data_IF_339256980282
#
_entry.id   IF_339256980282
#
_cell.length_a   1.000
_cell.length_b   1.000
_cell.length_c   1.000
_cell.angle_alpha   90.00
_cell.angle_beta   90.00
_cell.angle_gamma   90.00
#
_symmetry.space_group_name_H-M   'P 1'
#
loop_
_entity.id
_entity.type
_entity.pdbx_description
1 polymer ?
#
# COMPACT_ATOMS: atom_id res chain seq x y z
N UNK A 1 29.66 13.45 10.77
CA UNK A 1 28.38 12.75 10.37
C UNK A 1 27.18 13.56 11.37
N UNK A 2 26.40 13.51 10.19
CA UNK A 2 25.15 14.91 10.59
C UNK A 2 24.81 14.16 11.66
N UNK A 3 24.13 14.59 12.79
CA UNK A 3 22.96 14.01 13.05
C UNK A 3 21.80 13.02 13.21
N UNK A 4 21.54 12.11 13.69
CA UNK A 4 20.02 11.60 12.72
C UNK A 4 18.59 12.41 13.17
N UNK A 5 17.76 12.77 12.26
CA UNK A 5 16.61 13.93 12.00
C UNK A 5 15.26 13.47 12.83
N UNK A 6 15.02 14.39 13.92
CA UNK A 6 13.89 14.26 14.23
C UNK A 6 12.37 14.89 13.98
N UNK A 7 11.35 13.69 14.36
CA UNK A 7 10.26 14.93 13.64
C UNK A 7 9.66 15.25 14.44
N UNK A 8 8.84 16.24 14.31
CA UNK A 8 7.67 17.28 15.08
C UNK A 8 7.40 16.37 16.35
N UNK A 9 7.44 15.47 15.92
CA UNK A 9 6.15 14.21 17.62
C UNK A 9 7.70 13.49 18.13
N UNK A 10 9.04 13.53 18.48
CA UNK A 10 10.06 13.03 18.84
C UNK A 10 10.07 12.70 20.37
N UNK A 11 9.80 14.09 20.72
CA UNK A 11 9.35 14.34 22.56
C UNK A 11 8.34 13.58 22.63
N UNK A 12 6.92 13.48 22.13
CA UNK A 12 5.58 13.05 21.90
C UNK A 12 6.06 11.37 22.63
N UNK A 13 7.13 10.96 21.06
CA UNK A 13 7.38 9.10 21.43
C UNK A 13 8.21 8.69 22.72
N UNK A 14 8.84 10.07 23.18
CA UNK A 14 10.00 9.43 24.26
C UNK A 14 8.46 9.10 25.49
N UNK A 15 7.87 10.35 25.73
CA UNK A 15 7.01 10.38 26.85
C UNK A 15 6.09 9.14 26.58
N UNK A 16 5.49 8.74 25.64
CA UNK A 16 5.01 7.11 25.43
C UNK A 16 5.93 6.05 25.49
N UNK A 17 6.88 6.32 26.03
CA UNK A 17 8.25 5.31 26.23
C UNK A 17 8.23 3.96 25.15
N UNK A 18 8.37 4.75 23.90
CA UNK A 18 9.09 4.23 22.56
C UNK A 18 10.40 3.73 22.58
N UNK A 19 10.70 2.71 22.09
CA UNK A 19 11.57 2.10 21.84
C UNK A 19 12.25 3.03 20.24
N UNK A 20 13.04 3.97 20.65
CA UNK A 20 13.79 4.76 19.34
C UNK A 20 14.99 4.12 18.36
N UNK A 21 14.79 4.04 17.33
CA UNK A 21 15.65 3.44 15.76
C UNK A 21 16.17 4.43 15.15
N UNK A 22 17.16 4.27 14.72
CA UNK A 22 17.33 5.10 13.40
C UNK A 22 16.84 4.19 12.06
N UNK A 23 16.21 4.96 11.49
CA UNK A 23 15.52 4.69 10.16
C UNK A 23 15.84 6.05 9.18
N UNK A 24 16.45 5.19 8.20
CA UNK A 24 16.18 6.44 6.76
C UNK A 24 16.81 7.94 7.09
N UNK A 25 17.69 7.74 8.23
CA UNK A 25 18.53 8.68 8.90
C UNK A 25 17.73 9.57 9.63
N UNK A 26 16.43 9.35 10.26
CA UNK A 26 15.48 9.96 11.53
C UNK A 26 15.60 8.73 12.59
N UNK A 27 15.44 9.65 13.52
CA UNK A 27 15.01 8.60 15.09
C UNK A 27 13.23 8.25 15.42
N UNK A 28 13.34 6.99 14.80
CA UNK A 28 11.54 7.29 14.50
C UNK A 28 11.63 5.93 15.92
N UNK A 29 10.14 5.39 16.28
CA UNK A 29 9.50 4.55 17.22
C UNK A 29 9.83 3.82 16.33
N UNK A 30 10.23 2.25 16.81
CA UNK A 30 9.98 0.60 16.55
C UNK A 30 9.03 0.35 16.75
N UNK A 31 8.97 0.46 18.01
CA UNK A 31 7.56 0.04 18.81
C UNK A 31 7.70 0.70 19.79
N UNK A 32 6.22 0.76 20.79
CA UNK A 32 5.77 1.36 21.62
C UNK A 32 5.63 0.10 23.08
N UNK A 33 5.55 0.49 24.27
CA UNK A 33 5.60 -0.65 25.47
C UNK A 33 5.11 -1.74 25.05
N UNK A 34 4.08 -1.70 24.79
CA UNK A 34 3.05 -3.08 24.17
C UNK A 34 3.41 -3.89 22.89
N UNK A 35 4.63 -3.34 22.11
CA UNK A 35 5.14 -4.16 21.36
C UNK A 35 4.71 -4.38 20.07
N UNK A 36 5.02 -4.86 19.18
CA UNK A 36 5.31 -5.03 17.72
C UNK A 36 3.83 -5.84 17.08
N UNK A 37 3.68 -6.66 18.04
CA UNK A 37 2.69 -8.00 18.19
C UNK A 37 1.31 -6.92 18.27
N UNK A 38 1.44 -6.80 19.64
CA UNK A 38 0.00 -5.94 20.05
C UNK A 38 -0.51 -4.71 19.06
N UNK A 39 0.43 -3.69 18.52
CA UNK A 39 0.39 -2.90 17.76
C UNK A 39 -0.32 -3.52 16.29
N UNK A 40 0.01 -4.22 15.66
CA UNK A 40 -0.37 -4.64 14.77
C UNK A 40 -1.84 -5.47 14.91
N UNK A 41 -1.88 -6.19 16.14
CA UNK A 41 -3.21 -6.51 16.20
C UNK A 41 -4.64 -5.18 16.26
N UNK A 42 -3.79 -4.63 17.55
CA UNK A 42 -4.64 -3.37 17.70
C UNK A 42 -5.42 -2.75 16.63
N UNK A 43 -4.50 -2.64 15.52
CA UNK A 43 -4.50 -1.82 14.31
C UNK A 43 -5.49 -2.62 13.46
N UNK A 44 -4.91 -3.93 13.66
CA UNK A 44 -6.67 -4.75 12.62
C UNK A 44 -7.93 -4.79 13.52
N UNK A 45 -7.80 -4.79 14.73
CA UNK A 45 -9.56 -4.73 15.31
C UNK A 45 -9.66 -3.40 15.59
N UNK A 46 -9.06 -2.09 15.97
CA UNK A 46 -9.44 -1.38 16.86
C UNK A 46 -9.00 0.01 15.02
N UNK A 47 -7.51 0.24 15.56
CA UNK A 47 -6.53 1.33 14.67
C UNK A 47 -5.32 1.96 15.24
N UNK A 48 -4.55 2.02 14.55
CA UNK A 48 -3.53 2.35 14.99
C UNK A 48 -2.98 4.22 14.55
N UNK A 49 -2.58 4.87 15.56
CA UNK A 49 -1.86 6.05 14.79
C UNK A 49 -0.42 5.96 14.55
N UNK A 50 0.03 6.32 13.52
CA UNK A 50 1.19 6.43 12.87
C UNK A 50 2.04 7.24 12.80
N UNK A 51 3.36 7.47 13.30
CA UNK A 51 3.94 9.05 12.63
C UNK A 51 4.78 8.90 11.66
N UNK A 52 4.11 9.35 10.39
CA UNK A 52 4.76 9.13 9.22
C UNK A 52 5.86 10.27 8.53
N UNK A 53 5.98 11.18 9.53
CA UNK A 53 6.18 12.40 9.66
C UNK A 53 7.87 12.47 8.75
N UNK A 54 8.61 11.73 9.11
CA UNK A 54 9.86 11.41 8.45
C UNK A 54 10.03 11.25 6.71
N UNK A 55 8.79 10.64 6.23
CA UNK A 55 8.86 10.53 4.61
C UNK A 55 8.93 12.05 3.81
N UNK A 56 9.31 12.10 2.86
CA UNK A 56 9.78 12.89 2.23
C UNK A 56 8.43 13.78 1.68
N UNK A 57 8.32 15.54 1.44
CA UNK A 57 6.96 16.08 1.12
C UNK A 57 7.71 17.03 0.05
N UNK A 58 7.06 16.83 -1.14
CA UNK A 58 7.69 17.91 -2.29
C UNK A 58 6.44 18.35 -2.84
N UNK A 59 6.20 19.92 -2.72
CA UNK A 59 4.94 20.21 -3.28
C UNK A 59 5.63 21.23 -4.68
N UNK A 60 4.35 20.74 -5.50
CA UNK A 60 4.56 21.18 -6.84
C UNK A 60 3.71 21.89 -7.31
N UNK A 61 3.70 22.87 -7.99
CA UNK A 61 2.83 24.24 -8.31
C UNK A 61 3.37 25.11 -9.25
N UNK A 62 2.01 26.23 -9.92
CA UNK A 62 2.70 26.52 -11.01
C UNK A 62 1.82 25.93 -12.13
N UNK A 63 1.88 26.77 -13.49
CA UNK A 63 1.12 26.79 -14.71
C UNK A 63 2.02 24.59 -15.47
N UNK A 64 3.21 24.81 -14.70
CA UNK A 64 4.04 23.76 -15.24
C UNK A 64 4.28 22.69 -15.05
N UNK A 65 3.45 22.72 -13.47
CA UNK A 65 3.10 21.57 -12.56
C UNK A 65 2.91 20.26 -13.29
N UNK A 66 1.83 20.40 -13.99
CA UNK A 66 1.39 19.06 -14.60
C UNK A 66 2.03 18.54 -15.05
N UNK A 67 2.62 19.61 -16.58
CA UNK A 67 3.89 18.82 -17.82
C UNK A 67 5.02 18.13 -16.85
N UNK A 68 5.25 19.04 -15.88
CA UNK A 68 6.73 18.07 -15.39
C UNK A 68 6.27 16.73 -14.61
N UNK A 69 5.06 17.07 -13.94
CA UNK A 69 4.79 15.15 -13.26
C UNK A 69 4.22 14.34 -14.21
N UNK A 70 3.64 14.86 -15.26
CA UNK A 70 3.43 14.06 -16.63
C UNK A 70 5.23 13.30 -16.82
N UNK A 71 6.08 14.01 -16.95
CA UNK A 71 7.29 14.27 -17.89
C UNK A 71 7.46 13.31 -16.74
N UNK A 72 7.86 13.38 -15.24
CA UNK A 72 9.10 12.46 -14.58
C UNK A 72 8.19 11.52 -13.46
N UNK A 73 7.01 11.17 -13.88
CA UNK A 73 6.16 10.45 -13.36
C UNK A 73 5.93 9.16 -14.04
N UNK A 74 5.95 7.81 -13.72
CA UNK A 74 4.45 6.65 -14.10
C UNK A 74 3.43 6.91 -14.63
N UNK A 75 2.75 7.63 -13.43
CA UNK A 75 1.22 7.47 -13.43
C UNK A 75 0.59 8.68 -14.20
N UNK A 76 -0.69 8.93 -14.88
CA UNK A 76 -1.21 9.97 -15.82
C UNK A 76 -1.60 11.20 -14.60
N UNK A 77 -0.88 12.03 -14.55
CA UNK A 77 -1.16 13.29 -13.36
C UNK A 77 -2.07 14.17 -13.85
N UNK A 78 -2.54 13.92 -15.35
CA UNK A 78 -3.74 14.70 -15.45
C UNK A 78 -5.15 14.00 -15.85
N UNK A 79 -4.94 12.93 -15.52
CA UNK A 79 -6.32 12.37 -14.95
C UNK A 79 -6.68 12.14 -13.41
N UNK A 80 -5.57 12.72 -12.68
CA UNK A 80 -6.23 12.99 -11.30
C UNK A 80 -6.52 14.74 -11.19
N UNK A 81 -8.15 14.17 -10.50
CA UNK A 81 -8.81 15.35 -10.29
C UNK A 81 -8.35 15.66 -8.86
N UNK A 82 -8.89 17.19 -8.76
CA UNK A 82 -8.57 17.91 -7.16
C UNK A 82 -9.28 16.95 -6.22
N UNK A 83 -8.77 17.04 -5.47
CA UNK A 83 -8.93 16.57 -4.04
C UNK A 83 -8.64 14.99 -4.65
N UNK A 84 -7.93 14.22 -5.29
CA UNK A 84 -7.78 12.92 -4.88
C UNK A 84 -6.32 12.58 -5.03
N UNK A 85 -5.48 11.29 -4.55
CA UNK A 85 -4.40 10.80 -4.96
C UNK A 85 -4.19 9.92 -5.71
N UNK A 86 -3.14 9.56 -6.42
CA UNK A 86 -2.49 8.24 -7.01
C UNK A 86 -1.17 7.60 -6.68
N UNK A 87 -1.01 6.49 -6.08
CA UNK A 87 0.12 5.76 -6.13
C UNK A 87 1.01 5.85 -7.48
N UNK A 88 2.27 6.10 -7.49
CA UNK A 88 3.27 6.59 -8.85
C UNK A 88 4.50 5.97 -8.44
N UNK A 89 5.67 5.99 -9.38
CA UNK A 89 6.88 5.28 -9.54
C UNK A 89 7.21 6.59 -10.26
N UNK A 90 8.44 7.06 -9.70
CA UNK A 90 9.73 7.74 -10.25
C UNK A 90 10.70 6.94 -10.92
N UNK A 91 10.26 6.78 -12.55
CA UNK A 91 11.43 6.04 -13.33
C UNK A 91 12.95 6.44 -13.37
N UNK A 92 13.71 5.76 -13.51
CA UNK A 92 14.79 5.69 -14.36
C UNK A 92 14.67 5.68 -16.12
N UNK A 93 15.49 5.65 -17.29
CA UNK A 93 15.55 5.53 -18.50
C UNK A 93 15.84 4.35 -18.81
N UNK A 94 15.90 3.10 -17.65
CA UNK A 94 16.39 1.59 -17.84
C UNK A 94 14.90 0.98 -17.51
N UNK A 95 13.78 1.56 -16.83
CA UNK A 95 12.60 1.19 -16.67
C UNK A 95 12.93 0.55 -14.86
N UNK A 96 13.83 0.74 -14.92
CA UNK A 96 13.70 0.84 -13.03
C UNK A 96 13.28 1.38 -12.09
N UNK A 97 13.08 1.78 -11.04
CA UNK A 97 12.85 2.96 -10.27
C UNK A 97 13.52 3.79 -9.57
N UNK A 98 13.32 5.04 -9.53
CA UNK A 98 14.47 5.50 -8.58
C UNK A 98 13.80 6.10 -7.26
N UNK A 99 12.41 5.72 -6.81
CA UNK A 99 11.64 5.63 -5.77
C UNK A 99 10.00 5.58 -6.01
N UNK A 100 9.12 5.01 -5.45
CA UNK A 100 7.51 4.88 -5.38
C UNK A 100 7.21 6.07 -4.49
N UNK A 101 6.08 6.78 -4.94
CA UNK A 101 5.40 7.79 -4.04
C UNK A 101 3.97 7.94 -3.99
N UNK A 102 3.31 8.64 -3.42
CA UNK A 102 2.13 9.10 -3.72
C UNK A 102 1.59 10.46 -4.12
N UNK A 103 1.15 10.96 -5.44
CA UNK A 103 0.95 12.27 -5.47
C UNK A 103 -0.62 12.56 -5.27
N UNK A 104 -0.41 13.85 -4.22
CA UNK A 104 -1.90 14.47 -4.03
C UNK A 104 -2.21 15.63 -4.84
N UNK A 105 -3.66 15.44 -5.50
CA UNK A 105 -3.63 16.76 -6.06
C UNK A 105 -4.42 17.17 -4.86
N UNK A 106 -3.86 18.44 -4.31
CA UNK A 106 -4.10 19.15 -3.27
C UNK A 106 -5.64 20.52 -3.87
N UNK A 107 -5.09 20.78 -5.15
CA UNK A 107 -5.79 21.88 -5.97
C UNK A 107 -5.42 21.58 -7.27
N UNK A 108 -6.45 22.84 -8.28
CA UNK A 108 -6.21 22.94 -9.68
C UNK A 108 -4.53 22.82 -9.90
N UNK A 109 -3.54 23.38 -9.17
CA UNK A 109 -2.43 23.55 -9.81
C UNK A 109 -1.32 23.42 -8.25
N UNK A 110 -1.52 22.63 -7.69
CA UNK A 110 -1.10 22.54 -6.34
C UNK A 110 -0.97 20.61 -6.26
N UNK A 111 0.30 20.23 -6.08
CA UNK A 111 0.43 18.72 -5.45
C UNK A 111 1.51 18.73 -4.31
N UNK A 112 1.24 18.07 -3.99
CA UNK A 112 2.34 16.63 -3.15
C UNK A 112 2.66 15.59 -3.59
N UNK A 113 3.87 15.49 -3.57
CA UNK A 113 4.56 13.92 -4.16
C UNK A 113 5.12 13.64 -2.56
N UNK A 114 4.66 12.22 -2.18
CA UNK A 114 4.88 12.04 -1.07
C UNK A 114 5.90 10.74 -1.27
N UNK A 115 6.92 10.89 -1.01
CA UNK A 115 8.36 9.77 -1.39
C UNK A 115 8.53 9.39 0.04
N UNK A 116 9.99 8.24 -0.35
CA UNK A 116 10.43 7.47 1.02
C UNK A 116 11.55 8.11 1.74
N UNK A 117 11.44 7.92 3.02
CA UNK A 117 12.25 9.07 3.69
C UNK A 117 13.87 8.50 3.80
N UNK A 118 14.44 7.42 3.11
CA UNK A 118 15.60 7.13 2.98
C UNK A 118 16.05 7.55 1.65
N UNK A 119 15.50 7.66 0.46
CA UNK A 119 15.04 8.66 -0.50
C UNK A 119 15.26 9.89 -0.99
N UNK A 120 14.65 10.80 0.02
CA UNK A 120 14.70 11.85 0.32
C UNK A 120 15.25 12.70 -1.15
N UNK A 121 16.70 12.85 -0.42
CA UNK A 121 18.01 13.60 -1.00
C UNK A 121 17.71 13.08 -2.47
N UNK A 122 18.37 11.97 -2.95
CA UNK A 122 17.75 11.46 -4.21
C UNK A 122 17.25 11.49 -5.13
N UNK A 123 15.40 11.64 -4.15
CA UNK A 123 14.41 12.01 -5.31
C UNK A 123 14.55 13.80 -5.21
N UNK A 124 14.69 14.46 -4.75
CA UNK A 124 15.10 15.86 -4.83
C UNK A 124 16.18 16.00 -6.07
N UNK A 125 17.36 15.31 -5.71
CA UNK A 125 18.52 15.55 -7.08
C UNK A 125 17.85 15.31 -7.95
N UNK A 126 17.19 13.83 -8.16
CA UNK A 126 17.00 13.85 -9.54
C UNK A 126 15.56 14.07 -10.11
N UNK A 127 14.69 14.83 -9.39
CA UNK A 127 13.72 15.74 -9.93
C UNK A 127 14.16 17.15 -10.42
N UNK A 128 14.76 17.58 -9.40
CA UNK A 128 15.52 18.80 -9.60
C UNK A 128 16.42 19.12 -11.01
N UNK A 129 16.75 18.15 -11.43
CA UNK A 129 17.86 18.04 -12.84
C UNK A 129 16.55 18.37 -13.96
N UNK A 130 15.49 17.95 -13.68
CA UNK A 130 14.41 18.61 -14.83
C UNK A 130 13.70 19.64 -14.78
N UNK A 131 13.49 20.05 -13.84
CA UNK A 131 13.50 21.16 -13.53
C UNK A 131 13.34 22.65 -14.34
N UNK A 132 14.31 22.30 -14.95
CA UNK A 132 14.96 23.99 -15.95
C UNK A 132 13.89 23.81 -16.91
N UNK A 133 13.65 22.65 -17.42
CA UNK A 133 12.72 22.41 -18.85
C UNK A 133 11.21 23.45 -19.04
N UNK A 134 10.81 23.71 -17.39
CA UNK A 134 9.73 24.19 -17.11
C UNK A 134 10.15 25.22 -16.25
N UNK A 135 9.21 26.62 -16.77
CA UNK A 135 9.17 28.30 -16.95
C UNK A 135 8.78 28.70 -15.35
N UNK A 136 7.23 28.42 -15.84
CA UNK A 136 6.48 28.57 -14.24
C UNK A 136 6.04 27.42 -13.35
N UNK A 137 7.33 26.88 -12.68
CA UNK A 137 7.15 25.80 -11.78
C UNK A 137 7.56 26.02 -10.84
N UNK A 138 6.49 25.96 -9.57
CA UNK A 138 7.47 25.76 -8.40
C UNK A 138 7.89 24.53 -8.28
N UNK A 139 8.84 23.85 -7.15
CA UNK A 139 9.63 22.87 -6.74
C UNK A 139 9.83 22.81 -5.17
N UNK A 140 9.34 22.59 -4.64
CA UNK A 140 9.68 22.97 -2.82
C UNK A 140 9.68 21.71 -1.92
N UNK A 141 10.84 21.40 -1.30
CA UNK A 141 10.82 20.27 -0.39
C UNK A 141 9.80 21.22 1.52
N UNK A 142 8.53 20.89 1.66
CA UNK A 142 7.72 21.08 2.51
C UNK A 142 7.62 19.79 3.85
N UNK A 143 9.11 18.87 4.09
CA UNK A 143 9.00 18.23 4.64
C UNK A 143 8.96 18.83 6.45
N UNK A 144 9.90 19.55 6.41
CA UNK A 144 10.24 20.41 7.70
C UNK A 144 8.60 21.40 8.11
N UNK A 145 7.81 21.06 6.89
CA UNK A 145 6.45 22.47 7.37
C UNK A 145 5.31 21.56 7.91
N UNK A 146 5.36 20.54 6.88
CA UNK A 146 4.29 19.46 7.64
C UNK A 146 4.77 18.31 8.39
N UNK A 147 3.71 18.35 9.06
CA UNK A 147 3.80 16.68 10.02
C UNK A 147 3.17 15.80 8.82
N UNK A 148 3.06 14.35 9.06
CA UNK A 148 2.31 13.86 8.50
C UNK A 148 2.13 12.32 9.56
N UNK A 149 0.83 12.37 9.58
CA UNK A 149 -0.22 10.95 9.97
C UNK A 149 -0.53 10.18 9.48
N UNK A 150 -0.57 8.93 9.60
CA UNK A 150 -1.67 7.90 9.69
C UNK A 150 -2.42 7.26 10.50
N UNK A 151 -3.58 7.31 10.24
CA UNK A 151 -4.71 6.92 11.09
C UNK A 151 -5.32 5.55 10.31
N UNK A 152 -5.33 4.32 10.55
CA UNK A 152 -5.52 2.73 9.66
C UNK A 152 -6.41 2.29 11.13
N UNK A 153 -7.82 1.89 10.78
CA UNK A 153 -8.30 0.94 10.60
C UNK A 153 -9.38 0.48 11.16
N UNK A 154 -10.39 -0.04 11.58
CA UNK A 154 -11.97 -0.10 11.62
C UNK A 154 -12.83 0.64 12.75
N UNK A 155 -11.97 1.50 13.65
CA UNK A 155 -12.47 2.66 14.46
C UNK A 155 -11.79 4.12 14.14
N UNK A 156 -11.04 4.19 12.94
CA UNK A 156 -10.77 5.22 13.20
C UNK A 156 -11.52 6.46 12.42
N UNK A 157 -12.35 5.70 11.57
CA UNK A 157 -13.66 7.07 10.92
C UNK A 157 -14.09 7.93 12.24
N UNK A 158 -14.80 7.13 13.53
CA UNK A 158 -15.20 8.01 14.39
C UNK A 158 -14.67 8.50 14.99
N UNK A 159 -13.21 8.29 15.65
CA UNK A 159 -12.38 8.92 16.30
C UNK A 159 -11.79 10.80 15.17
N UNK A 160 -11.56 9.99 13.91
CA UNK A 160 -11.31 11.60 12.96
C UNK A 160 -13.21 12.34 13.06
N UNK A 161 -14.29 11.82 13.07
CA UNK A 161 -15.64 12.56 13.56
C UNK A 161 -15.18 13.42 14.28
N UNK A 162 -15.41 12.74 15.25
CA UNK A 162 -15.33 13.28 16.99
C UNK A 162 -14.19 14.58 17.29
N UNK A 163 -13.01 14.50 16.49
CA UNK A 163 -12.07 15.60 16.72
C UNK A 163 -12.55 16.70 15.37
N UNK A 164 -12.99 16.18 14.44
CA UNK A 164 -13.43 17.06 13.07
C UNK A 164 -14.86 17.55 13.79
N UNK A 165 -15.70 17.15 14.42
CA UNK A 165 -16.87 17.76 15.00
C UNK A 165 -17.71 17.80 13.65
N UNK A 166 -18.53 19.32 13.42
CA UNK A 166 -19.35 19.47 12.57
C UNK A 166 -19.20 20.54 11.50
N UNK A 167 -17.35 20.43 11.36
CA UNK A 167 -17.06 21.45 10.80
C UNK A 167 -17.14 21.70 9.42
N UNK A 168 -16.54 20.52 9.01
CA UNK A 168 -15.99 19.68 7.88
C UNK A 168 -16.66 18.35 7.58
N UNK A 169 -16.74 18.05 6.19
CA UNK A 169 -16.78 16.36 5.99
C UNK A 169 -15.52 15.78 6.45
N UNK A 170 -15.72 14.56 6.39
CA UNK A 170 -14.25 13.15 5.54
C UNK A 170 -14.66 12.93 4.46
N UNK A 171 -13.01 12.59 4.00
CA UNK A 171 -13.12 12.23 2.39
C UNK A 171 -13.57 10.62 1.86
N UNK A 172 -14.86 10.64 2.40
CA UNK A 172 -15.56 9.54 2.00
C UNK A 172 -16.79 9.17 0.73
N UNK A 173 -17.06 8.31 0.56
CA UNK A 173 -16.59 7.07 0.51
C UNK A 173 -15.06 6.14 -0.13
N UNK A 174 -15.18 7.38 -1.47
CA UNK A 174 -13.83 6.42 -2.32
C UNK A 174 -12.23 6.29 -1.42
N UNK A 175 -11.74 6.05 -2.16
CA UNK A 175 -10.15 5.96 -1.59
C UNK A 175 -9.67 6.83 -2.53
N UNK A 176 -8.23 6.72 -2.11
CA UNK A 176 -7.72 7.96 -2.41
C UNK A 176 -8.16 9.56 -2.75
N UNK A 177 -9.47 9.71 -1.95
CA UNK A 177 -10.40 11.11 -2.08
C UNK A 177 -9.02 12.08 -0.73
N UNK A 178 -9.18 13.04 -1.01
CA UNK A 178 -8.83 13.81 0.13
C UNK A 178 -9.78 15.28 0.05
N UNK A 179 -9.08 15.92 1.14
CA UNK A 179 -10.33 17.34 1.94
C UNK A 179 -9.59 18.24 2.35
N UNK A 180 -9.78 19.10 2.92
CA UNK A 180 -9.05 20.07 3.35
C UNK A 180 -9.58 20.17 4.39
N UNK A 181 -9.32 20.22 5.99
CA UNK A 181 -10.75 20.18 7.08
C UNK A 181 -9.96 21.20 8.22
N UNK A 182 -10.07 21.55 9.28
CA UNK A 182 -10.16 22.68 10.19
C UNK A 182 -10.12 21.72 11.43
N UNK A 183 -9.31 21.08 12.07
CA UNK A 183 -8.09 20.41 13.31
C UNK A 183 -7.79 21.58 13.96
N UNK A 184 -8.76 22.03 15.03
CA UNK A 184 -7.79 22.48 16.47
C UNK A 184 -7.66 24.00 15.53
N UNK A 185 -8.37 24.62 14.66
CA UNK A 185 -7.61 26.18 14.05
C UNK A 185 -6.52 25.81 12.86
N UNK A 186 -6.12 24.72 12.63
CA UNK A 186 -5.37 24.50 11.42
C UNK A 186 -5.84 23.74 10.51
N UNK A 187 -5.63 24.14 9.39
CA UNK A 187 -5.73 23.41 7.91
C UNK A 187 -4.95 22.01 7.74
N UNK A 188 -6.07 21.50 7.86
CA UNK A 188 -5.50 19.71 7.68
C UNK A 188 -5.16 19.07 6.56
N UNK A 189 -4.86 18.74 5.53
CA UNK A 189 -5.45 17.85 4.64
C UNK A 189 -5.52 16.32 5.21
N UNK A 190 -6.66 16.22 4.42
CA UNK A 190 -7.15 14.42 5.25
C UNK A 190 -7.67 13.83 4.06
N UNK A 191 -6.64 12.35 3.57
CA UNK A 191 -6.61 11.63 2.85
C UNK A 191 -7.33 9.84 3.03
N UNK A 192 -8.04 9.47 2.07
CA UNK A 192 -8.24 8.11 1.68
C UNK A 192 -7.05 7.12 1.53
N UNK A 193 -5.79 6.99 2.48
CA UNK A 193 -4.77 6.62 1.94
C UNK A 193 -4.17 6.23 3.16
N UNK A 194 -3.30 5.14 2.87
CA UNK A 194 -3.02 3.89 3.79
C UNK A 194 -2.19 3.08 3.50
N UNK A 195 -1.36 2.73 4.02
CA UNK A 195 -0.19 1.18 4.12
C UNK A 195 -0.60 0.14 4.77
N UNK A 196 -1.35 0.02 5.40
CA UNK A 196 -1.54 -1.14 6.13
C UNK A 196 -2.74 -2.45 5.78
N UNK A 197 -3.55 -1.97 4.42
CA UNK A 197 -4.58 -2.65 3.82
C UNK A 197 -5.63 -3.17 4.37
N UNK A 198 -5.88 -1.98 5.73
CA UNK A 198 -7.31 -1.41 6.29
C UNK A 198 -8.32 -1.32 5.20
N UNK A 199 -9.07 -1.55 5.68
CA UNK A 199 -10.74 -0.89 4.46
C UNK A 199 -10.65 0.58 4.76
N UNK A 200 -10.67 0.75 6.47
CA UNK A 200 -10.59 2.20 6.71
C UNK A 200 -9.32 2.97 7.09
N UNK A 201 -9.23 3.94 6.53
CA UNK A 201 -7.31 4.22 6.17
C UNK A 201 -7.56 5.90 5.84
N UNK A 202 -6.78 6.15 6.90
CA UNK A 202 -6.24 7.94 6.51
C UNK A 202 -5.33 8.39 6.95
N UNK A 203 -4.55 9.04 6.28
CA UNK A 203 -3.65 10.26 6.28
C UNK A 203 -3.74 11.37 6.09
N UNK A 204 -3.47 12.30 7.41
CA UNK A 204 -3.59 13.42 7.52
C UNK A 204 -2.22 14.01 7.72
N UNK A 205 -1.79 15.69 7.24
CA UNK A 205 -1.01 16.67 6.88
C UNK A 205 -0.87 18.10 7.51
N UNK A 206 -1.13 17.87 9.01
CA UNK A 206 -0.65 19.36 9.76
C UNK A 206 0.10 20.09 9.53
N UNK A 207 0.09 21.77 9.72
CA UNK A 207 1.36 22.03 9.81
C UNK A 207 2.26 21.19 11.06
N UNK A 208 3.34 21.47 11.18
CA UNK A 208 4.57 20.89 11.83
C UNK A 208 4.53 21.47 13.19
N UNK A 209 4.29 22.68 13.14
CA UNK A 209 4.26 23.39 14.64
C UNK A 209 2.67 22.70 15.57
N UNK A 210 1.50 22.47 14.95
CA UNK A 210 0.36 22.02 15.53
C UNK A 210 0.70 20.51 15.75
N UNK A 211 1.25 19.63 15.34
CA UNK A 211 1.41 18.17 15.01
C UNK A 211 1.53 17.27 16.54
N UNK A 212 1.78 17.83 17.34
CA UNK A 212 2.16 17.07 18.89
C UNK A 212 0.57 17.50 19.79
N UNK A 213 -0.33 18.43 19.33
CA UNK A 213 -1.54 18.78 20.10
C UNK A 213 -2.19 17.89 19.21
N UNK A 214 -2.51 17.77 17.81
CA UNK A 214 -3.60 16.95 16.90
C UNK A 214 -2.93 15.74 17.37
N UNK A 215 -1.69 15.42 17.69
CA UNK A 215 -1.24 13.61 17.84
C UNK A 215 -2.11 13.32 19.44
N UNK A 216 -1.90 14.25 20.33
CA UNK A 216 -2.48 14.01 21.38
C UNK A 216 -3.98 13.81 21.06
N UNK A 217 -4.36 15.15 20.79
CA UNK A 217 -5.78 14.46 20.77
C UNK A 217 -6.64 13.81 19.82
N UNK A 218 -6.22 13.02 18.63
CA UNK A 218 -6.24 11.74 18.07
C UNK A 218 -6.60 10.84 19.24
N UNK A 219 -5.09 10.60 19.61
CA UNK A 219 -5.01 9.59 20.58
C UNK A 219 -5.84 9.24 21.89
N UNK A 220 -5.89 10.64 22.93
CA UNK A 220 -7.02 11.28 23.72
C UNK A 220 -8.68 10.70 22.85
N UNK A 221 -9.05 11.19 21.95
CA UNK A 221 -10.10 10.83 21.44
C UNK A 221 -10.46 9.79 20.80
N UNK A 222 -9.34 8.66 20.72
CA UNK A 222 -9.00 7.19 20.41
C UNK A 222 -9.28 6.49 21.49
N UNK A 223 -8.94 6.60 22.62
CA UNK A 223 -8.67 5.69 23.52
C UNK A 223 -10.30 5.04 24.03
N UNK A 224 -11.27 5.46 23.95
CA UNK A 224 -12.41 4.63 24.19
C UNK A 224 -12.62 3.54 23.10
N UNK A 225 -12.11 3.80 21.16
CA UNK A 225 -12.08 3.15 20.67
C UNK A 225 -11.05 1.79 20.35
N UNK A 226 -10.33 2.02 21.65
CA UNK A 226 -8.87 1.26 21.65
C UNK A 226 -8.31 1.23 20.20
N UNK A 227 -7.66 3.11 20.15
CA UNK A 227 -6.81 3.10 19.21
C UNK A 227 -5.43 3.52 19.93
N UNK A 228 -4.14 3.08 19.50
CA UNK A 228 -2.63 2.85 19.57
C UNK A 228 -2.04 3.66 19.35
N UNK A 229 -0.49 4.37 19.78
CA UNK A 229 0.65 4.68 18.74
C UNK A 229 0.88 3.54 18.06
N UNK A 230 1.43 3.47 17.43
CA UNK A 230 2.48 2.58 16.33
C UNK A 230 3.19 2.87 15.65
N UNK A 231 4.44 2.23 15.89
CA UNK A 231 6.28 2.08 15.40
C UNK A 231 6.10 1.29 13.94
N UNK A 232 7.38 1.49 13.82
CA UNK A 232 7.71 1.20 12.30
C UNK A 232 8.06 -0.76 12.16
N UNK A 233 8.03 -1.30 13.25
CA UNK A 233 8.09 -2.58 13.40
C UNK A 233 6.95 -3.18 13.45
N UNK A 234 5.69 -2.88 13.49
CA UNK A 234 4.43 -3.14 13.50
C UNK A 234 3.84 -2.76 12.17
N UNK A 235 4.38 -1.13 11.74
CA UNK A 235 3.77 -0.76 10.18
C UNK A 235 4.58 -1.93 8.97
N UNK A 236 5.90 -2.04 9.41
CA UNK A 236 5.88 -3.19 8.34
C UNK A 236 6.04 -4.63 8.47
N UNK A 237 5.24 -5.18 9.51
CA UNK A 237 4.25 -6.22 9.48
C UNK A 237 3.23 -6.21 9.20
N UNK A 238 2.35 -5.03 9.13
CA UNK A 238 0.94 -4.87 8.18
C UNK A 238 0.91 -4.15 6.93
N UNK A 239 2.17 -3.85 6.17
CA UNK A 239 2.41 -3.88 4.81
C UNK A 239 2.62 -5.19 3.89
N UNK A 240 3.47 -5.99 4.98
CA UNK A 240 3.67 -6.86 4.31
C UNK A 240 2.32 -7.76 4.29
N UNK A 241 1.87 -7.91 5.00
CA UNK A 241 0.43 -8.66 5.51
C UNK A 241 -0.43 -8.26 4.03
N UNK A 242 -0.07 -6.60 3.68
CA UNK A 242 -1.18 -6.15 3.00
C UNK A 242 -0.13 -6.41 1.56
N UNK A 243 0.85 -7.37 1.46
CA UNK A 243 1.27 -7.29 0.05
C UNK A 243 2.21 -6.04 -0.83
N UNK A 244 2.19 -5.21 0.19
CA UNK A 244 2.76 -3.84 -0.59
C UNK A 244 4.17 -3.61 0.00
N UNK A 245 5.15 -3.30 -1.41
CA UNK A 245 6.21 -3.08 -1.61
C UNK A 245 6.60 -2.17 -0.74
N UNK A 246 8.34 -2.31 -0.54
CA UNK A 246 8.87 -1.82 0.44
C UNK A 246 9.91 -1.09 -0.80
N UNK A 247 10.26 0.00 -0.55
CA UNK A 247 11.66 0.53 -1.82
C UNK A 247 13.09 0.06 -0.99
N UNK A 248 14.28 -0.57 -1.45
CA UNK A 248 15.65 -1.37 -0.75
C UNK A 248 15.00 -2.40 -0.44
N UNK A 249 13.81 -3.19 -0.98
CA UNK A 249 13.35 -4.51 -1.20
C UNK A 249 12.54 -5.09 -2.31
N UNK A 250 11.61 -4.84 -2.44
CA UNK A 250 10.90 -5.21 -3.95
C UNK A 250 10.76 -4.13 -4.67
N UNK A 251 11.30 -2.93 -4.59
CA UNK A 251 11.79 -1.82 -5.49
C UNK A 251 13.40 -1.61 -5.48
N UNK A 252 13.91 -0.81 -6.14
CA UNK A 252 15.04 -0.91 -6.37
C UNK A 252 16.23 -2.07 -6.77
N UNK A 253 17.32 -2.22 -6.54
CA UNK A 253 18.22 -2.91 -6.21
C UNK A 253 17.79 -4.38 -5.69
N UNK A 254 17.82 -5.63 -6.14
CA UNK A 254 17.23 -7.08 -5.56
C UNK A 254 19.06 -7.37 -4.85
N UNK A 255 18.68 -8.74 -4.20
CA UNK A 255 20.15 -8.90 -3.99
C UNK A 255 21.06 -9.73 -4.27
N UNK A 256 21.32 -9.63 -5.58
CA UNK A 256 22.47 -9.99 -6.14
C UNK A 256 23.03 -8.63 -6.95
N UNK A 257 22.42 -7.23 -6.53
CA UNK A 257 22.83 -6.11 -7.19
C UNK A 257 22.41 -5.65 -8.32
N UNK A 258 21.06 -6.33 -8.67
CA UNK A 258 20.64 -5.38 -9.93
C UNK A 258 19.25 -5.26 -9.81
N UNK A 259 19.17 -4.23 -11.05
CA UNK A 259 17.90 -3.06 -10.56
C UNK A 259 16.58 -4.37 -10.68
N UNK A 260 15.36 -4.00 -10.20
CA UNK A 260 14.03 -4.76 -10.29
C UNK A 260 13.42 -4.11 -11.08
N UNK A 261 13.02 -4.55 -12.21
CA UNK A 261 12.12 -3.68 -13.40
C UNK A 261 10.73 -3.39 -12.83
N UNK A 262 10.47 -2.13 -13.06
CA UNK A 262 9.35 -2.28 -12.61
C UNK A 262 7.83 -2.51 -12.75
N UNK A 263 7.69 -3.41 -14.02
CA UNK A 263 6.72 -4.33 -14.02
C UNK A 263 6.57 -5.78 -13.17
N UNK A 264 8.16 -5.71 -12.31
CA UNK A 264 7.94 -7.36 -11.53
C UNK A 264 7.11 -6.90 -10.66
N UNK A 265 6.27 -5.76 -10.36
CA UNK A 265 5.53 -5.47 -9.56
C UNK A 265 4.08 -5.66 -9.86
N UNK A 266 3.32 -6.40 -9.40
CA UNK A 266 1.78 -6.19 -9.46
C UNK A 266 1.56 -4.60 -9.79
N UNK A 267 1.67 -3.88 -8.62
CA UNK A 267 1.69 -2.64 -8.45
C UNK A 267 1.58 -1.38 -9.88
N UNK A 268 2.33 -1.71 -10.29
CA UNK A 268 2.71 -1.40 -11.47
C UNK A 268 1.71 -1.14 -12.62
N UNK A 269 0.91 -2.14 -12.92
CA UNK A 269 -0.13 -1.75 -13.56
C UNK A 269 -1.11 -1.03 -13.58
N UNK A 270 -1.33 -0.23 -12.67
CA UNK A 270 -2.21 0.97 -12.31
C UNK A 270 -1.39 2.00 -11.77
N UNK A 271 0.23 1.95 -11.25
CA UNK A 271 1.06 3.03 -11.41
C UNK A 271 1.38 3.45 -13.02
N UNK A 272 1.40 2.82 -13.65
CA UNK A 272 2.43 3.18 -14.74
C UNK A 272 1.03 3.33 -16.29
N UNK A 273 0.90 4.36 -16.76
CA UNK A 273 0.31 4.57 -17.78
C UNK A 273 0.84 4.74 -19.26
N UNK A 274 0.58 4.14 -19.90
CA UNK A 274 0.76 4.27 -21.55
C UNK A 274 -0.38 5.20 -22.64
N UNK A 275 -1.21 5.85 -21.96
CA UNK A 275 -2.60 6.79 -22.08
C UNK A 275 -1.96 7.90 -23.16
N UNK A 276 -2.15 8.47 -24.52
CA UNK A 276 -2.03 9.03 -25.03
C UNK A 276 -1.80 10.89 -24.74
N UNK A 277 -2.31 10.79 -23.50
CA UNK A 277 -2.67 11.84 -22.36
C UNK A 277 -1.70 12.11 -22.05
N UNK A 278 -1.39 11.25 -21.59
CA UNK A 278 0.30 11.30 -20.82
C UNK A 278 1.61 11.94 -21.57
N UNK A 279 1.24 11.55 -22.88
CA UNK A 279 2.69 11.78 -23.47
C UNK A 279 3.71 10.88 -23.40
N UNK A 280 5.06 11.85 -23.65
CA UNK A 280 6.11 11.40 -22.97
C UNK A 280 6.87 11.53 -22.00
N UNK A 281 7.16 10.79 -21.24
CA UNK A 281 7.82 10.54 -19.84
C UNK A 281 9.24 9.68 -19.77
N UNK A 282 10.18 10.13 -18.73
CA UNK A 282 11.21 9.01 -18.39
C UNK A 282 11.02 7.95 -18.85
N UNK A 283 11.92 6.97 -19.54
CA UNK A 283 11.89 5.36 -19.63
C UNK A 283 10.42 4.93 -20.06
N UNK A 284 9.44 5.82 -20.60
CA UNK A 284 8.39 5.17 -21.68
C UNK A 284 8.62 4.22 -22.67
N UNK A 285 9.88 4.01 -23.10
CA UNK A 285 9.61 2.66 -24.02
C UNK A 285 9.83 1.58 -23.31
N UNK A 286 11.01 2.09 -22.26
CA UNK A 286 11.78 0.52 -21.62
C UNK A 286 10.31 -0.02 -20.70
N UNK A 287 9.93 0.78 -20.04
CA UNK A 287 8.51 0.22 -19.59
C UNK A 287 7.74 0.19 -20.39
N UNK A 288 7.27 0.07 -21.84
CA UNK A 288 6.20 -0.22 -22.58
C UNK A 288 6.66 -2.13 -22.68
N UNK A 289 8.08 -1.97 -23.53
CA UNK A 289 8.56 -2.96 -23.57
C UNK A 289 8.63 -3.89 -22.54
N UNK A 290 8.62 -3.71 -21.11
CA UNK A 290 8.43 -4.46 -20.14
C UNK A 290 6.80 -4.78 -19.56
N UNK A 291 5.98 -3.79 -20.06
CA UNK A 291 4.60 -4.25 -19.86
C UNK A 291 4.24 -5.36 -21.57
N UNK A 292 4.95 -4.94 -22.31
CA UNK A 292 4.29 -5.90 -23.74
C UNK A 292 5.03 -7.81 -23.18
N UNK A 293 5.90 -7.54 -22.47
CA UNK A 293 6.34 -8.78 -22.61
C UNK A 293 5.04 -9.33 -21.45
N UNK A 294 4.97 -8.63 -20.12
CA UNK A 294 4.70 -9.08 -18.80
C UNK A 294 3.19 -9.56 -19.37
N UNK A 295 2.41 -8.67 -20.37
CA UNK A 295 0.83 -9.16 -21.04
C UNK A 295 1.18 -10.42 -21.67
N UNK A 296 1.99 -10.33 -22.86
CA UNK A 296 2.21 -11.48 -23.69
C UNK A 296 2.64 -12.97 -23.18
N UNK A 297 3.08 -12.59 -21.88
CA UNK A 297 3.58 -13.68 -21.04
C UNK A 297 2.15 -13.98 -19.69
N UNK A 298 0.97 -13.04 -19.74
CA UNK A 298 0.03 -13.85 -19.37
C UNK A 298 -1.03 -14.45 -19.99
N UNK A 299 -1.24 -14.14 -21.79
CA UNK A 299 -1.56 -14.59 -22.79
C UNK A 299 -1.01 -15.83 -23.36
N UNK A 300 -0.10 -16.25 -22.89
CA UNK A 300 0.80 -17.28 -23.44
C UNK A 300 1.48 -17.13 -24.59
N UNK A 301 1.73 -15.97 -24.94
CA UNK A 301 2.56 -15.74 -26.11
C UNK A 301 3.43 -14.88 -26.30
N UNK A 302 4.18 -15.35 -25.44
CA UNK A 302 5.38 -15.11 -25.31
C UNK A 302 6.28 -15.82 -25.90
N UNK A 303 7.46 -15.22 -27.03
CA UNK A 303 8.39 -15.80 -27.39
C UNK A 303 9.59 -15.60 -27.31
N UNK A 304 10.07 -14.29 -26.48
CA UNK A 304 11.01 -13.57 -26.20
C UNK A 304 12.16 -14.90 -25.69
N UNK A 305 13.15 -15.11 -25.69
CA UNK A 305 13.89 -16.43 -25.22
C UNK A 305 14.30 -15.87 -23.98
N UNK A 306 14.31 -16.81 -22.75
CA UNK A 306 14.61 -16.16 -21.15
C UNK A 306 15.95 -15.54 -21.12
N UNK A 307 17.50 -15.49 -22.33
CA UNK A 307 18.10 -14.60 -21.95
C UNK A 307 17.55 -12.90 -22.09
N UNK A 308 17.12 -12.90 -22.80
CA UNK A 308 16.31 -11.45 -23.68
C UNK A 308 15.39 -11.57 -22.41
N UNK A 309 15.06 -11.73 -21.63
CA UNK A 309 13.46 -11.43 -21.29
C UNK A 309 14.16 -9.73 -20.31
N UNK A 310 13.01 -8.95 -20.45
CA UNK A 310 13.45 -7.49 -19.27
C UNK A 310 12.66 -7.65 -18.36
N UNK A 311 11.86 -8.62 -17.68
CA UNK A 311 11.01 -8.75 -16.71
C UNK A 311 11.27 -10.58 -15.89
N UNK A 312 12.60 -10.95 -16.33
CA UNK A 312 12.53 -12.51 -15.70
C UNK A 312 12.28 -12.81 -14.89
N UNK A 313 11.61 -11.99 -13.43
CA UNK A 313 11.51 -12.74 -12.58
C UNK A 313 10.28 -11.24 -11.96
N UNK A 314 9.53 -12.22 -11.21
CA UNK A 314 8.01 -10.80 -10.60
C UNK A 314 8.73 -11.25 -9.20
N UNK A 315 7.82 -10.68 -8.22
CA UNK A 315 7.47 -10.74 -6.81
C UNK A 315 6.13 -11.07 -6.59
N UNK A 316 6.26 -12.33 -6.05
CA UNK A 316 5.34 -12.83 -5.42
C UNK A 316 4.94 -12.78 -4.22
N UNK A 317 3.73 -13.21 -3.47
CA UNK A 317 3.52 -13.11 -2.14
C UNK A 317 3.38 -14.68 -1.37
N UNK A 318 3.77 -15.22 -0.57
CA UNK A 318 3.91 -16.61 0.08
C UNK A 318 3.44 -16.55 1.27
N UNK A 319 2.99 -17.53 1.60
CA UNK A 319 2.81 -18.17 3.17
C UNK A 319 3.48 -19.17 3.25
N UNK A 320 4.04 -19.77 4.45
CA UNK A 320 5.15 -20.38 4.55
C UNK A 320 4.13 -21.16 5.90
N UNK A 321 4.18 -23.02 5.39
CA UNK A 321 3.65 -23.73 6.37
C UNK A 321 4.33 -24.42 7.36
N UNK A 322 5.27 -23.76 7.14
CA UNK A 322 6.82 -24.67 8.72
C UNK A 322 7.22 -23.49 9.18
N UNK A 323 7.63 -23.73 10.06
CA UNK A 323 7.60 -22.54 11.49
C UNK A 323 9.62 -21.93 10.56
N UNK A 324 9.95 -21.33 11.28
CA UNK A 324 10.62 -20.62 10.40
C UNK A 324 10.62 -18.98 9.92
N UNK A 325 11.37 -18.47 10.17
CA UNK A 325 11.06 -16.81 9.20
C UNK A 325 12.25 -16.58 8.22
N UNK A 326 11.68 -16.31 7.22
CA UNK A 326 12.48 -16.29 5.53
C UNK A 326 12.97 -15.03 5.65
N UNK A 327 14.44 -14.96 5.92
CA UNK A 327 14.90 -13.37 5.46
C UNK A 327 15.55 -13.06 4.33
N UNK A 328 15.63 -11.77 3.82
CA UNK A 328 15.66 -11.54 2.57
C UNK A 328 17.21 -12.17 2.25
N UNK A 329 16.96 -12.30 0.91
CA UNK A 329 18.25 -13.18 0.04
C UNK A 329 18.36 -15.35 0.55
N UNK A 330 17.13 -15.23 1.35
CA UNK A 330 16.58 -16.44 1.39
C UNK A 330 16.12 -17.25 0.05
N UNK A 331 16.63 -18.54 -0.32
CA UNK A 331 16.30 -19.24 -1.25
C UNK A 331 15.21 -19.86 -1.51
N UNK A 332 14.04 -19.59 -2.90
CA UNK A 332 13.25 -20.18 -3.10
C UNK A 332 13.37 -21.53 -3.96
N UNK A 333 12.96 -22.16 -3.72
CA UNK A 333 12.70 -23.48 -4.66
C UNK A 333 11.92 -24.34 -5.23
N UNK A 334 11.41 -24.55 -6.47
CA UNK A 334 10.36 -25.07 -7.03
C UNK A 334 11.15 -26.58 -7.73
N UNK A 335 10.42 -27.66 -7.24
CA UNK A 335 11.01 -28.75 -7.87
C UNK A 335 12.31 -29.17 -8.10
N UNK A 336 13.07 -28.79 -6.42
CA UNK A 336 14.34 -28.65 -6.31
C UNK A 336 15.39 -28.26 -7.23
N UNK A 337 14.55 -26.85 -7.91
CA UNK A 337 14.90 -26.05 -8.26
C UNK A 337 15.20 -24.52 -8.08
N UNK A 338 16.28 -23.80 -7.74
CA UNK A 338 16.18 -22.54 -7.36
C UNK A 338 15.06 -21.62 -8.24
N UNK A 339 14.40 -20.54 -7.85
CA UNK A 339 13.53 -20.07 -8.63
C UNK A 339 13.44 -18.13 -8.31
N UNK A 340 14.03 -18.23 -7.04
CA UNK A 340 14.32 -16.80 -6.92
C UNK A 340 14.71 -16.71 -5.06
N UNK A 341 14.56 -15.24 -4.81
CA UNK A 341 14.83 -14.95 -3.30
C UNK A 341 14.32 -14.62 -2.87
N UNK A 342 13.37 -14.31 -1.42
CA UNK A 342 13.14 -13.85 -0.59
C UNK A 342 13.25 -12.35 -0.45
N UNK A 343 12.31 -11.26 -0.59
CA UNK A 343 12.62 -10.02 -0.04
C UNK A 343 12.64 -9.62 0.77
N UNK A 344 11.14 -9.52 1.71
CA UNK A 344 10.68 -9.22 2.20
C UNK A 344 10.04 -10.41 3.37
N UNK A 345 10.31 -10.69 4.76
CA UNK A 345 9.61 -11.99 5.20
C UNK A 345 9.56 -11.97 6.82
N UNK A 346 8.07 -11.95 7.34
CA UNK A 346 8.55 -11.89 8.96
C UNK A 346 7.54 -12.90 9.19
N UNK A 347 6.73 -13.21 10.66
CA UNK A 347 5.84 -13.76 11.27
C UNK A 347 5.20 -12.39 11.73
N UNK A 348 3.83 -12.30 10.94
CA UNK A 348 2.68 -11.73 11.60
C UNK A 348 1.40 -12.29 12.57
N UNK A 349 1.29 -11.45 13.51
CA UNK A 349 -0.46 -12.02 14.78
C UNK A 349 -1.03 -11.89 13.69
N UNK A 350 -2.53 -12.06 13.80
CA UNK A 350 -3.91 -12.53 13.27
C UNK A 350 -4.58 -12.73 14.10
N UNK A 351 -6.44 -12.43 14.31
CA UNK A 351 -6.92 -12.55 15.44
C UNK A 351 -7.78 -13.37 14.75
N UNK A 352 -8.12 -14.28 15.06
CA UNK A 352 -9.10 -15.98 14.86
C UNK A 352 -10.54 -14.98 14.51
N UNK A 353 -11.25 -15.06 13.68
CA UNK A 353 -12.47 -14.28 13.00
C UNK A 353 -13.45 -15.34 13.65
N UNK A 354 -15.00 -14.70 13.78
CA UNK A 354 -16.08 -15.74 14.61
C UNK A 354 -17.34 -14.86 13.85
N UNK A 355 -18.39 -15.55 13.25
CA UNK A 355 -19.60 -15.78 12.49
C UNK A 355 -18.94 -16.19 10.90
N UNK A 356 -20.45 -15.33 10.48
CA UNK A 356 -20.73 -15.86 8.86
C UNK A 356 -20.57 -14.54 7.89
N UNK A 357 -19.92 -14.77 6.94
CA UNK A 357 -20.48 -13.60 5.63
C UNK A 357 -19.90 -12.31 6.27
N UNK A 358 -20.48 -11.73 5.80
CA UNK A 358 -20.81 -9.63 6.44
C UNK A 358 -20.62 -9.81 7.67
N UNK A 359 -21.33 -10.34 8.80
CA UNK A 359 -21.21 -10.12 10.13
C UNK A 359 -19.99 -11.20 11.05
N UNK A 360 -18.80 -11.47 10.05
CA UNK A 360 -17.48 -11.97 10.67
C UNK A 360 -17.01 -11.12 11.00
N UNK A 361 -16.38 -10.83 12.74
CA UNK A 361 -15.84 -9.75 13.11
C UNK A 361 -14.25 -10.49 14.27
N UNK A 362 -13.48 -9.73 14.25
CA UNK A 362 -12.15 -10.54 15.45
C UNK A 362 -12.84 -10.66 16.62
N UNK A 363 -12.27 -11.89 16.95
CA UNK A 363 -12.74 -12.48 18.14
C UNK A 363 -12.08 -12.37 19.29
N UNK A 364 -11.46 -12.81 20.49
CA UNK A 364 -10.49 -12.52 21.36
C UNK A 364 -9.37 -13.03 21.10
N UNK A 365 -9.71 -14.50 20.39
CA UNK A 365 -8.01 -15.09 19.90
C UNK A 365 -7.14 -15.00 19.25
N UNK A 366 -5.78 -14.68 19.48
CA UNK A 366 -5.33 -14.37 18.62
C UNK A 366 -3.98 -15.34 18.05
N UNK A 367 -3.77 -15.84 16.99
CA UNK A 367 -2.42 -16.85 16.17
C UNK A 367 -1.87 -15.98 15.69
N UNK A 368 -0.62 -16.64 15.14
CA UNK A 368 0.65 -16.21 14.13
C UNK A 368 0.79 -17.03 13.29
N UNK A 369 1.38 -16.72 11.93
CA UNK A 369 1.83 -17.10 10.69
C UNK A 369 2.94 -16.88 10.23
N UNK A 370 3.58 -17.06 9.05
CA UNK A 370 5.42 -16.63 8.93
C UNK A 370 4.25 -16.42 7.00
N UNK A 371 5.13 -15.33 6.62
CA UNK A 371 4.83 -14.72 5.33
C UNK A 371 6.33 -14.01 5.16
N UNK A 372 6.22 -14.02 3.76
CA UNK A 372 7.03 -13.40 2.43
C UNK A 372 6.52 -12.77 1.73
N UNK A 373 7.44 -11.85 1.26
CA UNK A 373 7.00 -11.54 -0.33
C UNK A 373 8.50 -11.92 -1.19
N UNK A 374 8.59 -12.68 -2.33
CA UNK A 374 10.05 -12.87 -3.16
C UNK A 374 10.00 -12.54 -4.22
N UNK A 375 11.40 -12.02 -4.72
CA UNK A 375 11.74 -12.08 -6.39
C UNK A 375 11.86 -13.60 -6.99
N UNK A 376 10.60 -14.04 -7.88
CA UNK A 376 11.06 -15.29 -8.11
C UNK A 376 10.67 -14.66 -9.78
N UNK A 377 10.98 -16.06 -10.54
CA UNK A 377 10.95 -16.68 -12.12
C UNK A 377 9.44 -16.40 -12.08
N UNK A 378 9.40 -15.41 -13.17
CA UNK A 378 7.57 -15.00 -13.65
C UNK A 378 6.83 -15.75 -14.22
N UNK A 379 6.96 -16.87 -14.35
CA UNK A 379 6.35 -17.82 -14.51
C UNK A 379 5.45 -19.22 -13.66
N UNK A 380 5.56 -18.28 -12.27
CA UNK A 380 4.81 -18.84 -11.67
C UNK A 380 3.17 -18.79 -10.96
N UNK A 381 3.01 -19.40 -10.60
CA UNK A 381 1.43 -19.79 -10.65
C UNK A 381 0.91 -19.44 -9.17
N UNK A 382 -0.13 -19.08 -8.68
CA UNK A 382 -1.13 -18.96 -7.66
C UNK A 382 -1.34 -20.14 -7.07
N UNK A 383 -0.95 -20.67 -5.97
CA UNK A 383 -1.12 -22.44 -5.38
C UNK A 383 0.02 -23.19 -5.50
N UNK A 384 1.05 -22.75 -6.19
CA UNK A 384 2.48 -23.49 -6.76
C UNK A 384 2.79 -23.58 -5.24
N UNK A 385 2.69 -25.04 -4.86
CA UNK A 385 4.07 -25.16 -4.26
C UNK A 385 5.19 -24.86 -4.19
N UNK A 386 6.16 -24.35 -3.35
CA UNK A 386 7.31 -24.58 -2.89
C UNK A 386 7.99 -24.60 -1.34
N UNK A 387 9.76 -24.29 -1.62
CA UNK A 387 10.26 -24.10 -0.63
C UNK A 387 11.53 -23.09 -0.37
N UNK A 388 11.23 -22.71 0.64
CA UNK A 388 12.58 -21.46 1.28
C UNK A 388 13.22 -22.30 2.39
N UNK A 389 14.64 -21.97 1.73
CA UNK A 389 15.92 -22.50 2.75
C UNK A 389 15.24 -21.38 3.76
N UNK A 390 15.84 -22.40 5.10
CA UNK A 390 16.04 -20.93 6.39
C UNK A 390 16.92 -21.71 7.11
N UNK A 391 18.10 -21.06 7.07
CA UNK A 391 19.29 -21.81 7.94
C UNK A 391 19.47 -23.50 7.27
N UNK A 392 19.65 -23.30 6.28
CA UNK A 392 20.05 -24.64 5.25
C UNK A 392 19.13 -25.69 5.52
N UNK A 393 17.54 -25.36 5.91
CA UNK A 393 16.51 -26.75 6.41
C UNK A 393 15.47 -25.78 5.07
N UNK A 394 15.28 -26.79 4.23
CA UNK A 394 13.77 -26.41 3.73
C UNK A 394 13.13 -26.35 3.97
N UNK A 395 12.24 -25.13 4.40
CA UNK A 395 10.48 -24.88 4.76
C UNK A 395 8.94 -24.89 3.83
N UNK A 396 8.14 -25.69 3.59
CA UNK A 396 7.21 -25.69 3.13
C UNK A 396 6.65 -24.12 2.73
N UNK A 397 5.82 -23.70 1.60
CA UNK A 397 5.69 -22.70 1.29
C UNK A 397 4.70 -23.06 0.10
N UNK A 398 3.97 -21.89 -0.09
CA UNK A 398 2.98 -21.74 -1.43
C UNK A 398 2.84 -20.06 -1.48
N UNK A 399 2.21 -20.20 -3.03
CA UNK A 399 2.35 -18.61 -3.49
C UNK A 399 0.95 -18.54 -3.54
N UNK A 400 0.69 -17.40 -2.82
CA UNK A 400 -0.93 -17.39 -2.92
C UNK A 400 -0.95 -15.48 -3.17
N UNK A 401 -1.96 -15.31 -3.71
CA UNK A 401 -2.64 -14.01 -4.48
C UNK A 401 -2.47 -12.71 -3.00
N UNK A 402 -2.99 -12.88 -2.01
CA UNK A 402 -2.77 -12.15 -1.01
C UNK A 402 -3.01 -12.70 0.59
N UNK A 403 -2.41 -11.97 1.41
CA UNK A 403 -2.70 -12.59 2.70
C UNK A 403 -3.48 -11.92 3.30
N UNK A 404 -4.40 -11.10 2.92
CA UNK A 404 -5.55 -10.31 3.70
C UNK A 404 -6.81 -10.43 2.66
N UNK A 405 -7.87 -10.49 3.01
CA UNK A 405 -9.02 -10.25 2.00
C UNK A 405 -10.31 -8.90 3.21
N UNK A 406 -10.44 -7.95 2.46
CA UNK A 406 -11.03 -6.29 3.12
C UNK A 406 -12.52 -6.80 1.95
N UNK A 407 -13.12 -7.87 1.45
CA UNK A 407 -14.03 -7.78 0.85
C UNK A 407 -15.65 -7.06 2.14
N UNK A 408 -15.77 -7.85 3.42
CA UNK A 408 -16.52 -7.22 4.01
C UNK A 408 -15.87 -6.33 5.31
N UNK A 409 -15.69 -5.32 4.81
CA UNK A 409 -15.41 -3.90 6.04
C UNK A 409 -16.25 -4.17 6.87
N UNK A 410 -15.67 -3.22 8.34
CA UNK A 410 -14.39 -2.73 8.46
C UNK A 410 -13.69 -3.21 8.50
N UNK A 411 -13.37 -4.73 8.51
CA UNK A 411 -12.24 -5.18 8.68
C UNK A 411 -11.32 -5.93 7.38
N UNK A 412 -10.15 -5.70 7.44
CA UNK A 412 -9.08 -6.79 7.09
C UNK A 412 -9.08 -8.03 7.83
N UNK A 413 -9.24 -9.04 6.81
CA UNK A 413 -9.27 -10.35 7.48
C UNK A 413 -7.94 -11.05 7.26
N UNK A 414 -7.53 -12.13 7.88
CA UNK A 414 -6.34 -12.72 7.40
C UNK A 414 -7.15 -14.42 6.70
N UNK A 415 -6.32 -14.74 5.12
CA UNK A 415 -6.50 -15.65 4.49
C UNK A 415 -5.25 -16.61 4.70
N UNK A 416 -5.70 -17.75 5.23
CA UNK A 416 -5.38 -19.10 5.67
C UNK A 416 -5.13 -19.91 4.26
N UNK A 417 -3.87 -20.51 3.74
CA UNK A 417 -3.89 -21.63 2.53
C UNK A 417 -4.72 -22.52 2.92
N UNK A 418 -4.95 -22.86 4.22
CA UNK A 418 -5.73 -24.35 4.14
C UNK A 418 -7.01 -23.90 4.90
N UNK A 419 -7.57 -22.63 4.31
CA UNK A 419 -8.73 -22.30 4.91
C UNK A 419 -9.52 -21.86 2.92
N UNK A 420 -8.51 -21.98 1.90
CA UNK A 420 -9.05 -21.97 0.78
C UNK A 420 -9.90 -23.03 0.23
N UNK A 421 -10.93 -23.60 0.61
CA UNK A 421 -12.29 -24.06 0.13
C UNK A 421 -12.81 -23.15 -0.11
N UNK A 422 -12.90 -23.03 -1.48
CA UNK A 422 -13.29 -21.72 -2.03
C UNK A 422 -12.54 -20.76 -2.66
N UNK A 423 -12.11 -20.89 -3.64
CA UNK A 423 -12.34 -20.15 -5.34
C UNK A 423 -11.36 -20.55 -5.96
N UNK A 424 -11.11 -21.80 -6.21
CA UNK A 424 -10.66 -21.95 -7.49
C UNK A 424 -11.92 -21.90 -8.54
N UNK A 425 -11.52 -20.97 -9.34
CA UNK A 425 -12.05 -20.90 -10.86
C UNK A 425 -12.14 -22.12 -11.74
N UNK A 426 -13.52 -23.15 -11.38
CA UNK A 426 -13.16 -23.80 -12.64
C UNK A 426 -13.82 -23.33 -13.45
N UNK A 427 -12.54 -23.39 -14.23
CA UNK A 427 -12.72 -22.75 -16.04
C UNK A 427 -12.77 -24.19 -16.72
N UNK A 428 -13.91 -24.84 -17.14
CA UNK A 428 -14.53 -25.34 -17.96
C UNK A 428 -15.24 -24.83 -18.67
N UNK A 429 -15.36 -25.07 -20.17
CA UNK A 429 -17.07 -24.24 -20.84
C UNK A 429 -17.87 -24.72 -20.71
N UNK A 430 -18.22 -25.74 -20.01
CA UNK A 430 -19.29 -26.30 -19.09
C UNK A 430 -20.18 -25.50 -17.96
N UNK A 431 -18.91 -25.01 -17.24
CA UNK A 431 -18.66 -24.45 -16.39
C UNK A 431 -19.56 -22.64 -16.00
N UNK A 432 -19.08 -22.61 -17.29
CA UNK A 432 -19.88 -21.30 -18.01
C UNK A 432 -21.19 -20.84 -18.63
N UNK A 433 -21.46 -21.79 -18.91
CA UNK A 433 -22.85 -22.05 -19.61
C UNK A 433 -24.04 -22.47 -18.32
N UNK A 434 -23.76 -22.82 -17.41
CA UNK A 434 -24.13 -22.83 -16.18
C UNK A 434 -24.19 -21.63 -15.62
N UNK A 435 -23.25 -21.42 -15.32
CA UNK A 435 -22.67 -19.99 -14.48
C UNK A 435 -24.25 -19.36 -15.43
N UNK A 436 -23.62 -18.95 -16.39
CA UNK A 436 -24.79 -17.69 -17.29
C UNK A 436 -26.35 -18.23 -16.95
N UNK A 437 -26.61 -19.17 -16.78
CA UNK A 437 -27.74 -19.69 -16.65
C UNK A 437 -28.62 -19.21 -15.32
N UNK A 438 -27.51 -19.79 -14.33
CA UNK A 438 -27.42 -19.60 -12.92
C UNK A 438 -28.07 -18.07 -12.68
N UNK A 439 -27.04 -16.96 -13.37
CA UNK A 439 -26.85 -15.76 -12.96
C UNK A 439 -28.01 -15.01 -13.44
N UNK A 440 -28.67 -15.06 -14.94
CA UNK A 440 -29.75 -15.01 -15.44
C UNK A 440 -31.03 -15.17 -14.81
N UNK A 441 -31.07 -16.59 -14.20
CA UNK A 441 -32.24 -17.17 -13.58
C UNK A 441 -32.25 -16.23 -11.49
N UNK A 442 -31.17 -15.89 -11.51
CA UNK A 442 -31.28 -14.90 -9.59
C UNK A 442 -31.58 -13.79 -10.27
N UNK A 443 -31.40 -13.22 -11.52
CA UNK A 443 -31.60 -12.12 -12.29
C UNK A 443 -33.13 -11.78 -12.38
N UNK A 444 -33.71 -12.62 -13.24
CA UNK A 444 -35.16 -12.53 -13.05
C UNK A 444 -36.05 -12.67 -11.44
N UNK A 445 -35.70 -13.68 -10.65
CA UNK A 445 -35.64 -13.79 -9.24
C UNK A 445 -35.71 -12.77 -8.59
N UNK A 446 -34.88 -11.98 -8.27
CA UNK A 446 -34.75 -10.70 -7.80
C UNK A 446 -35.20 -9.24 -8.56
N UNK A 447 -36.00 -9.92 -10.11
CA UNK A 447 -36.81 -8.60 -10.81
C UNK A 447 -37.65 -9.01 -10.21
N UNK A 448 -38.20 -10.17 -10.49
CA UNK A 448 -39.85 -10.58 -9.85
C UNK A 448 -39.95 -10.35 -8.30
N UNK A 449 -39.28 -10.20 -7.14
CA UNK A 449 -39.26 -10.32 -5.86
C UNK A 449 -39.58 -8.49 -5.52
N UNK A 450 -38.50 -8.11 -6.37
CA UNK A 450 -38.77 -6.23 -6.58
C UNK A 450 -40.25 -5.97 -6.73
N UNK A 451 -40.46 -6.56 -7.65
CA UNK A 451 -42.10 -5.99 -8.23
C UNK A 451 -43.02 -6.59 -7.62
N UNK A 452 -43.11 -8.05 -6.56
CA UNK A 452 -44.02 -8.55 -5.56
C UNK A 452 -43.87 -7.87 -4.57
N UNK A 453 -42.69 -8.03 -3.70
CA UNK A 453 -42.53 -8.14 -2.36
C UNK A 453 -41.89 -6.74 -1.89
N UNK A 454 -41.39 -5.86 -2.82
CA UNK A 454 -41.07 -4.39 -2.61
C UNK A 454 -41.68 -3.28 -2.35
N UNK A 455 -41.49 -3.02 -0.99
CA UNK A 455 -42.34 -1.79 -0.87
C UNK A 455 -41.72 -0.59 -1.16
N UNK A 456 -41.74 -0.12 -2.17
CA UNK A 456 -41.68 0.94 -2.74
C UNK A 456 -41.67 2.31 -1.61
N UNK A 457 -40.57 2.58 -1.13
CA UNK A 457 -40.79 3.61 -0.08
C UNK A 457 -40.39 4.90 -0.39
N UNK A 458 -40.17 5.12 -2.16
CA UNK A 458 -40.00 6.81 -2.51
C UNK A 458 -41.32 6.77 -3.51
N UNK A 459 -42.61 7.49 -3.23
CA UNK A 459 -43.28 7.40 -4.35
C UNK A 459 -42.76 8.16 -5.76
N UNK A 460 -43.02 7.69 -6.84
CA UNK A 460 -42.39 8.30 -7.81
C UNK A 460 -44.06 9.40 -8.34
N UNK A 461 -43.81 10.21 -8.73
CA UNK A 461 -44.76 11.55 -9.12
C UNK A 461 -43.72 12.04 -10.21
#
# INVERSE_FOLDING_TARGET
>A
MAGAKHTPLYEEHLELGAKIVEFGGWEMPLHYPQGILSEHLATRKYGGLFDISHMCRLRISGRDALPFLQYVLTSNAAALLPGIAQYTIIPDETGGAIDDGYLYRVSDSDYLLVTNAANAEKDWQWLQQYTPRFHDLTFEDVTGNLAMFALQGPKTKAVLEAVIGNKTGIPEPLLNRLINSELMGADVTIARTGYTGEPLSFELFPPADMAASIWRKLLDSGEEHGIVPVGLGARDTLRLEAGFPLYGQELGTDADGRDIPIFALSAARFAVSFSPVKGDFIGRETLYQQFREVKLRREDRLDTPDDKLLVPRSIYLMALLGDGIARAGSQVLVDDRTVGKVTSGTVVPYWKFEGSGTMTTPGDESARRTICLAYLDAGLSEGQKAEVIIRDKPVSAVIVRRHIGGEAPPYARPLLPNNTKNNARAKGEKAMEELAVNLVQKAQENTIWRQQQAINLIPSE
#
